data_IF_403570658719
#
_entry.id   IF_403570658719
#
_cell.length_a   1.000
_cell.length_b   1.000
_cell.length_c   1.000
_cell.angle_alpha   90.00
_cell.angle_beta   90.00
_cell.angle_gamma   90.00
#
_symmetry.space_group_name_H-M   'P 1'
#
loop_
_entity.id
_entity.type
_entity.pdbx_description
1 polymer ?
#
# COMPACT_ATOMS: atom_id res chain seq x y z
N UNK A 1 -4.88 14.77 -21.44
CA UNK A 1 -4.25 13.03 -21.08
C UNK A 1 -2.97 14.58 -20.96
N UNK A 2 -2.89 15.35 -20.58
CA UNK A 2 -1.96 16.48 -19.92
C UNK A 2 -2.06 17.83 -19.33
N UNK A 3 -3.67 18.00 -19.00
CA UNK A 3 -4.21 18.84 -17.96
C UNK A 3 -3.39 18.58 -16.02
N UNK A 4 -3.85 17.12 -16.29
CA UNK A 4 -3.58 16.54 -14.95
C UNK A 4 -1.78 16.52 -14.63
N UNK A 5 -1.00 16.10 -15.44
CA UNK A 5 -0.01 15.70 -15.34
C UNK A 5 0.77 17.35 -15.53
N UNK A 6 0.45 18.03 -15.85
CA UNK A 6 0.83 19.68 -15.29
C UNK A 6 0.92 20.08 -14.26
N UNK A 7 -0.45 19.98 -14.15
CA UNK A 7 -1.34 20.50 -12.03
C UNK A 7 -0.26 19.59 -11.18
N UNK A 8 0.04 18.55 -11.71
CA UNK A 8 1.21 17.52 -10.39
C UNK A 8 2.59 18.23 -10.72
N UNK A 9 3.01 18.45 -11.86
CA UNK A 9 4.35 19.00 -12.00
C UNK A 9 4.07 20.40 -11.50
N UNK A 10 3.16 21.36 -11.63
CA UNK A 10 3.20 22.68 -11.38
C UNK A 10 3.29 22.78 -9.62
N UNK A 11 2.65 21.40 -9.28
CA UNK A 11 2.32 21.32 -7.71
C UNK A 11 3.82 21.00 -6.95
N UNK A 12 4.18 20.38 -7.85
CA UNK A 12 5.14 19.66 -7.04
C UNK A 12 6.62 20.98 -6.91
N UNK A 13 6.82 21.79 -8.33
CA UNK A 13 8.05 22.28 -8.52
C UNK A 13 7.65 24.15 -7.41
N UNK A 14 6.36 24.15 -6.80
CA UNK A 14 5.87 25.00 -5.97
C UNK A 14 6.60 24.99 -4.61
N UNK A 15 7.10 23.18 -4.19
CA UNK A 15 7.14 23.05 -2.85
C UNK A 15 9.17 23.76 -2.81
N UNK A 16 9.20 23.99 -1.42
CA UNK A 16 10.50 24.71 -1.02
C UNK A 16 11.95 23.69 -1.62
N UNK A 17 12.85 24.01 -2.24
CA UNK A 17 13.79 23.51 -3.21
C UNK A 17 14.16 22.36 -2.17
N UNK A 18 14.83 22.73 -0.88
CA UNK A 18 15.15 21.81 0.47
C UNK A 18 14.39 20.64 1.02
N UNK A 19 13.12 20.82 0.45
CA UNK A 19 12.16 19.33 0.80
C UNK A 19 11.90 18.49 -0.60
N UNK A 20 11.73 17.54 0.05
CA UNK A 20 11.51 16.16 -0.64
C UNK A 20 10.20 16.27 -1.17
N UNK A 21 9.66 15.54 -2.13
CA UNK A 21 8.31 15.67 -2.39
C UNK A 21 7.83 14.15 -2.56
N UNK A 22 6.61 13.99 -1.96
CA UNK A 22 5.88 12.78 -1.95
C UNK A 22 4.77 12.85 -2.90
N UNK A 23 4.86 12.17 -3.73
CA UNK A 23 3.15 11.94 -4.39
C UNK A 23 2.36 11.05 -4.23
N UNK A 24 1.08 11.15 -3.98
CA UNK A 24 0.02 10.48 -3.60
C UNK A 24 -1.15 10.50 -4.59
N UNK A 25 -1.11 9.29 -5.24
CA UNK A 25 -2.08 9.37 -6.11
C UNK A 25 -3.39 7.72 -6.37
N UNK A 26 -4.10 8.02 -7.08
CA UNK A 26 -5.32 6.66 -6.83
C UNK A 26 -4.42 5.16 -7.31
N UNK A 27 -4.08 5.59 -8.74
CA UNK A 27 -2.97 4.65 -9.49
C UNK A 27 -1.84 4.51 -9.38
N UNK A 28 -0.95 3.80 -9.62
CA UNK A 28 0.64 4.13 -9.91
C UNK A 28 1.13 4.77 -11.06
N UNK A 29 2.03 5.17 -11.91
CA UNK A 29 2.21 5.38 -13.20
C UNK A 29 2.04 4.20 -14.07
N UNK A 30 2.18 4.69 -15.27
CA UNK A 30 2.39 3.91 -16.46
C UNK A 30 3.95 3.10 -16.21
N UNK A 31 4.10 2.34 -17.37
CA UNK A 31 5.81 1.62 -17.43
C UNK A 31 6.28 0.55 -16.59
N UNK A 32 5.11 0.56 -15.20
CA UNK A 32 5.31 -0.41 -14.04
C UNK A 32 4.06 -2.07 -14.30
N UNK A 33 3.91 -2.30 -15.48
CA UNK A 33 2.31 -3.41 -15.40
C UNK A 33 3.41 -4.43 -16.71
N UNK A 34 4.30 -4.35 -16.66
CA UNK A 34 4.65 -5.37 -18.08
C UNK A 34 4.27 -7.37 -17.59
N UNK A 35 4.06 -7.39 -16.90
CA UNK A 35 3.22 -8.84 -16.15
C UNK A 35 2.58 -8.47 -15.69
N UNK A 36 1.27 -9.21 -15.02
CA UNK A 36 0.47 -9.50 -13.96
C UNK A 36 0.73 -8.71 -13.06
N UNK A 37 1.95 -9.45 -12.06
CA UNK A 37 2.03 -9.78 -11.38
C UNK A 37 3.02 -8.37 -10.87
N UNK A 38 3.28 -7.61 -11.75
CA UNK A 38 4.20 -6.83 -11.52
C UNK A 38 2.94 -5.30 -10.73
N UNK A 39 4.23 -4.11 -10.11
CA UNK A 39 2.69 -3.12 -9.13
C UNK A 39 1.92 -3.00 -10.26
N UNK A 40 1.86 -2.40 -11.20
CA UNK A 40 0.91 -1.66 -12.08
C UNK A 40 0.36 -2.48 -13.17
N UNK A 41 0.58 -3.97 -12.90
CA UNK A 41 0.12 -5.15 -13.78
C UNK A 41 -1.46 -5.49 -13.88
N UNK A 42 -1.77 -5.00 -14.90
CA UNK A 42 -3.12 -5.68 -15.02
C UNK A 42 -3.70 -6.99 -15.11
N UNK A 43 -4.52 -7.90 -13.81
CA UNK A 43 -4.82 -9.06 -14.17
C UNK A 43 -6.15 -9.62 -13.79
N UNK A 44 -7.07 -8.33 -14.35
CA UNK A 44 -8.90 -9.21 -14.25
C UNK A 44 -9.31 -9.70 -15.76
N UNK A 45 -8.47 -9.17 -16.99
CA UNK A 45 -8.24 -9.97 -18.27
C UNK A 45 -7.69 -10.42 -19.04
N UNK A 46 -8.19 -11.03 -20.10
CA UNK A 46 -7.24 -12.30 -20.73
C UNK A 46 -5.92 -11.22 -21.55
N UNK A 47 -5.02 -11.39 -21.74
CA UNK A 47 -3.84 -10.29 -22.45
C UNK A 47 -3.50 -9.70 -21.31
N UNK A 48 -4.08 -9.34 -19.92
CA UNK A 48 -3.17 -8.59 -18.92
C UNK A 48 -3.04 -7.08 -19.77
N UNK A 49 -1.71 -6.67 -19.06
CA UNK A 49 -1.17 -5.16 -19.86
C UNK A 49 -1.02 -4.18 -18.78
N UNK A 50 -0.41 -3.18 -18.82
CA UNK A 50 -0.22 -1.88 -18.12
C UNK A 50 -1.56 -1.49 -17.56
N UNK A 51 -1.61 -0.85 -16.49
CA UNK A 51 -2.66 -0.38 -15.43
C UNK A 51 -2.20 0.43 -15.29
N UNK A 52 -1.23 1.15 -15.39
CA UNK A 52 -0.60 2.32 -14.90
C UNK A 52 -1.16 4.31 -15.25
N UNK A 53 -1.09 4.90 -14.62
CA UNK A 53 -1.90 6.21 -15.13
C UNK A 53 -0.82 7.01 -15.73
N UNK A 54 -1.08 7.13 -16.92
CA UNK A 54 -0.12 8.08 -18.13
C UNK A 54 0.19 9.13 -17.70
N UNK A 55 -0.99 10.16 -17.01
CA UNK A 55 -0.46 11.50 -16.43
C UNK A 55 0.69 11.56 -15.11
N UNK A 56 0.44 10.74 -14.59
CA UNK A 56 1.06 10.62 -13.73
C UNK A 56 2.77 9.68 -13.98
N UNK A 57 2.57 9.34 -14.63
CA UNK A 57 4.24 8.73 -15.58
C UNK A 57 5.27 9.97 -15.88
N UNK A 58 4.06 11.05 -16.39
CA UNK A 58 4.56 11.81 -17.56
C UNK A 58 5.27 13.17 -16.60
N UNK A 59 3.83 12.91 -15.49
CA UNK A 59 4.27 14.45 -14.45
C UNK A 59 5.95 14.18 -13.91
N UNK A 60 5.90 12.83 -12.90
CA UNK A 60 7.30 12.56 -12.80
C UNK A 60 8.48 12.41 -13.49
N UNK A 61 8.35 12.24 -14.90
CA UNK A 61 9.37 11.95 -15.93
C UNK A 61 9.94 13.26 -16.57
N UNK A 62 9.10 14.60 -16.17
CA UNK A 62 9.14 15.70 -16.50
C UNK A 62 9.63 16.76 -15.06
N UNK A 63 9.66 16.51 -13.62
CA UNK A 63 9.64 16.92 -12.63
C UNK A 63 11.34 16.08 -12.39
N UNK A 64 11.34 14.79 -13.23
CA UNK A 64 12.68 14.48 -12.68
C UNK A 64 14.06 14.63 -13.94
N UNK A 65 13.33 15.59 -15.01
CA UNK A 65 14.32 15.52 -16.17
C UNK A 65 14.30 17.30 -16.18
N UNK A 66 14.02 17.64 -15.50
CA UNK A 66 13.70 19.64 -16.05
C UNK A 66 13.49 20.07 -14.44
N UNK A 67 14.09 19.51 -13.66
CA UNK A 67 14.07 20.16 -12.03
C UNK A 67 14.94 19.27 -11.04
N UNK A 68 15.08 19.90 -10.06
CA UNK A 68 15.77 19.31 -8.59
C UNK A 68 14.96 18.79 -7.64
N UNK A 69 13.40 18.92 -7.76
CA UNK A 69 12.48 18.18 -7.06
C UNK A 69 13.19 16.76 -6.55
N UNK A 70 13.11 16.37 -5.17
CA UNK A 70 13.78 14.99 -5.24
C UNK A 70 12.28 14.47 -4.68
N UNK A 71 12.46 13.10 -5.67
CA UNK A 71 10.68 12.29 -5.48
C UNK A 71 11.41 11.04 -5.29
N UNK A 72 11.66 11.04 -3.44
CA UNK A 72 12.48 9.83 -3.20
C UNK A 72 10.75 8.72 -2.75
N UNK A 73 10.05 8.98 -3.41
CA UNK A 73 8.57 7.90 -2.55
C UNK A 73 7.08 8.47 -3.57
N UNK A 74 6.85 7.58 -4.53
CA UNK A 74 5.29 7.79 -4.91
C UNK A 74 4.51 6.57 -4.34
N UNK A 75 3.38 7.03 -3.56
CA UNK A 75 2.15 5.85 -2.90
C UNK A 75 1.02 6.14 -3.92
N UNK A 76 0.56 4.74 -3.89
CA UNK A 76 -0.64 4.39 -4.59
C UNK A 76 -1.40 3.46 -4.21
N UNK A 77 -2.77 2.93 -4.50
CA UNK A 77 -3.20 1.76 -4.44
C UNK A 77 -3.97 1.54 -5.83
N UNK A 78 -5.35 1.19 -5.84
CA UNK A 78 -5.89 0.54 -7.19
C UNK A 78 -5.43 -1.19 -7.02
N UNK A 79 -4.72 -1.92 -7.21
CA UNK A 79 -4.21 -2.81 -7.80
C UNK A 79 -3.95 -3.55 -6.63
N UNK A 80 -4.96 -4.50 -6.27
CA UNK A 80 -4.64 -4.85 -5.04
C UNK A 80 -3.75 -6.15 -4.89
N UNK A 81 -3.42 -6.43 -3.74
CA UNK A 81 -2.26 -7.32 -3.65
C UNK A 81 -2.05 -8.59 -3.77
N UNK A 82 -3.55 -9.18 -3.64
CA UNK A 82 -3.90 -10.36 -3.74
C UNK A 82 -4.32 -10.36 -5.65
N UNK A 83 -3.68 -11.15 -6.29
CA UNK A 83 -4.16 -11.04 -7.84
C UNK A 83 -5.74 -11.85 -8.09
N UNK A 84 -6.01 -11.44 -8.79
CA UNK A 84 -7.63 -12.00 -9.22
C UNK A 84 -7.22 -13.27 -9.41
N UNK A 85 -8.96 -14.01 -9.61
CA UNK A 85 -8.67 -15.46 -9.45
C UNK A 85 -7.80 -16.33 -9.14
N UNK A 86 -7.02 -15.74 -7.60
CA UNK A 86 -6.18 -16.82 -7.22
C UNK A 86 -4.52 -16.84 -7.45
N UNK A 87 -4.72 -15.99 -8.36
CA UNK A 87 -3.11 -15.61 -9.36
C UNK A 87 -1.85 -15.91 -8.31
N UNK A 88 -2.04 -15.62 -7.28
CA UNK A 88 -0.84 -15.20 -5.98
C UNK A 88 -1.09 -13.63 -6.14
N UNK A 89 0.08 -13.26 -5.24
CA UNK A 89 0.19 -11.71 -5.16
C UNK A 89 1.20 -10.76 -5.81
N UNK A 90 0.72 -9.63 -6.08
CA UNK A 90 1.21 -8.68 -6.80
C UNK A 90 2.78 -8.12 -5.90
N UNK A 91 3.82 -7.69 -6.80
CA UNK A 91 4.95 -6.95 -6.09
C UNK A 91 4.35 -5.69 -5.14
N UNK A 92 4.67 -5.35 -4.27
CA UNK A 92 4.34 -4.00 -3.76
C UNK A 92 5.37 -2.97 -3.70
N UNK A 93 6.37 -3.18 -4.10
CA UNK A 93 7.44 -1.77 -4.43
C UNK A 93 7.61 -2.31 -6.11
N UNK A 94 8.22 -1.14 -6.33
CA UNK A 94 9.01 -1.00 -7.65
C UNK A 94 9.93 0.03 -7.42
N UNK A 95 11.72 -0.05 -7.89
CA UNK A 95 12.41 1.24 -8.13
C UNK A 95 12.88 1.12 -9.08
N UNK A 96 12.38 2.94 -9.04
CA UNK A 96 12.75 3.80 -10.50
C UNK A 96 14.33 4.47 -10.35
N UNK A 97 14.08 5.64 -11.57
CA UNK A 97 15.54 6.56 -11.00
C UNK A 97 15.45 7.33 -10.38
N UNK A 98 16.44 7.88 -10.28
CA UNK A 98 17.10 8.89 -9.27
C UNK A 98 16.70 8.15 -7.39
N UNK A 99 17.02 6.82 -7.45
CA UNK A 99 16.13 6.85 -5.92
C UNK A 99 14.97 6.48 -5.71
N UNK A 100 13.85 6.65 -6.47
CA UNK A 100 12.40 6.89 -6.74
C UNK A 100 11.77 5.49 -5.81
N UNK A 101 11.55 5.32 -5.27
CA UNK A 101 10.57 4.49 -4.68
C UNK A 101 9.24 4.40 -4.77
N UNK A 102 8.04 3.33 -5.50
CA UNK A 102 6.71 3.15 -6.17
C UNK A 102 6.05 2.24 -5.08
N UNK A 103 5.56 2.72 -4.05
CA UNK A 103 4.93 1.77 -2.90
C UNK A 103 3.03 2.03 -3.24
N UNK A 104 2.77 0.35 -3.66
CA UNK A 104 1.36 0.34 -3.55
C UNK A 104 0.56 -0.18 -2.56
N UNK A 105 -0.04 0.22 -1.79
CA UNK A 105 -0.48 0.09 -0.38
C UNK A 105 -2.38 -0.26 0.07
N UNK A 106 -2.19 -1.02 -1.52
CA UNK A 106 -3.69 -1.42 -1.83
C UNK A 106 -3.76 -2.98 -1.22
N UNK A 107 -3.41 -2.89 -0.31
CA UNK A 107 -3.89 -4.51 0.61
C UNK A 107 -5.56 -4.65 1.05
N UNK A 108 -6.41 -5.48 0.53
CA UNK A 108 -7.84 -5.76 0.28
C UNK A 108 -8.25 -7.26 0.55
N UNK A 109 -9.19 -7.81 1.46
CA UNK A 109 -9.39 -6.76 2.70
C UNK A 109 -8.38 -5.96 3.29
N UNK A 110 -9.11 -4.43 4.09
CA UNK A 110 -7.66 -3.66 4.92
C UNK A 110 -8.34 -4.19 6.33
N UNK A 111 -9.13 -4.87 6.30
CA UNK A 111 -9.54 -4.85 8.10
C UNK A 111 -10.64 -6.89 7.65
N UNK A 112 -9.72 -7.45 8.63
CA UNK A 112 -9.87 -9.17 8.74
C UNK A 112 -10.94 -8.98 10.29
N UNK A 113 -12.03 -9.46 9.83
CA UNK A 113 -12.90 -9.92 11.30
C UNK A 113 -11.83 -11.08 11.32
N UNK A 114 -11.58 -11.36 13.29
CA UNK A 114 -11.53 -12.61 13.09
C UNK A 114 -13.06 -13.50 12.86
N UNK A 115 -12.74 -14.76 12.20
CA UNK A 115 -13.81 -15.96 12.11
C UNK A 115 -13.88 -16.46 13.70
N UNK A 116 -15.36 -16.30 14.37
CA UNK A 116 -15.18 -16.96 15.15
C UNK A 116 -14.46 -18.02 15.20
N UNK A 117 -13.58 -18.22 15.89
CA UNK A 117 -12.76 -20.44 15.82
C UNK A 117 -14.26 -20.73 16.96
N UNK A 118 -14.98 -21.55 16.52
CA UNK A 118 -15.62 -22.22 17.23
C UNK A 118 -17.05 -21.94 18.04
N UNK A 119 -18.09 -22.52 16.81
CA UNK A 119 -18.87 -23.01 17.65
C UNK A 119 -18.52 -24.04 17.59
N UNK A 120 -18.47 -24.72 19.52
CA UNK A 120 -18.56 -26.10 19.44
C UNK A 120 -20.01 -26.78 19.02
N UNK A 121 -20.23 -28.09 18.43
CA UNK A 121 -21.25 -28.94 18.80
C UNK A 121 -21.25 -29.12 19.87
N UNK A 122 -22.65 -27.86 20.35
CA UNK A 122 -23.04 -28.30 21.75
C UNK A 122 -24.47 -28.89 21.17
N UNK A 123 -24.32 -30.32 21.63
CA UNK A 123 -25.74 -31.37 21.71
C UNK A 123 -26.43 -30.71 22.70
N UNK A 124 -27.77 -30.72 22.56
CA UNK A 124 -28.94 -30.71 22.95
C UNK A 124 -28.96 -31.00 24.46
N UNK A 125 -28.64 -29.66 25.76
CA UNK A 125 -30.06 -29.65 26.21
C UNK A 125 -29.59 -27.97 27.06
N UNK A 126 -30.10 -27.69 28.24
CA UNK A 126 -30.51 -26.69 28.77
C UNK A 126 -30.23 -25.30 28.50
N UNK A 127 -30.88 -24.56 28.11
CA UNK A 127 -31.53 -23.45 28.11
C UNK A 127 -31.85 -22.89 29.74
N UNK A 128 -30.42 -21.85 30.78
CA UNK A 128 -30.50 -21.04 31.48
C UNK A 128 -29.24 -20.03 31.63
N UNK A 129 -29.46 -18.67 31.36
CA UNK A 129 -28.34 -17.72 31.95
C UNK A 129 -27.28 -17.22 31.06
N UNK A 130 -27.15 -16.46 30.16
CA UNK A 130 -25.99 -15.89 29.34
C UNK A 130 -26.62 -14.21 28.59
N UNK A 131 -27.42 -14.12 29.17
CA UNK A 131 -28.07 -12.50 29.20
C UNK A 131 -26.79 -11.54 29.71
N UNK A 132 -25.70 -11.22 29.00
CA UNK A 132 -24.59 -10.72 29.73
C UNK A 132 -23.40 -10.12 28.71
N UNK A 133 -23.30 -10.44 27.41
CA UNK A 133 -21.80 -10.84 26.63
C UNK A 133 -22.56 -10.07 25.41
N UNK A 134 -23.58 -8.93 25.45
CA UNK A 134 -23.88 -8.01 24.42
C UNK A 134 -23.06 -6.99 24.67
N UNK A 135 -21.59 -6.77 24.21
CA UNK A 135 -21.09 -5.42 24.14
C UNK A 135 -19.20 -5.80 23.93
N UNK A 136 -19.14 -6.59 24.06
CA UNK A 136 -17.82 -7.21 23.57
C UNK A 136 -17.47 -6.85 21.80
N UNK A 137 -16.73 -5.60 21.22
CA UNK A 137 -16.18 -5.81 20.04
C UNK A 137 -15.46 -7.30 19.69
N UNK A 138 -15.72 -7.78 18.40
CA UNK A 138 -14.91 -9.14 18.10
C UNK A 138 -13.86 -7.98 17.63
N UNK A 139 -12.55 -8.66 17.96
CA UNK A 139 -11.54 -7.92 17.45
C UNK A 139 -11.36 -7.87 16.00
N UNK A 140 -10.51 -7.10 15.72
CA UNK A 140 -10.72 -6.53 13.76
C UNK A 140 -8.87 -6.88 13.62
N UNK A 141 -8.46 -7.48 12.77
CA UNK A 141 -7.07 -7.08 12.24
C UNK A 141 -6.85 -6.20 11.14
N UNK A 142 -6.06 -5.07 10.93
CA UNK A 142 -6.27 -4.34 10.40
C UNK A 142 -4.60 -3.86 9.88
N UNK A 143 -5.38 -3.90 8.35
CA UNK A 143 -3.56 -3.56 7.50
C UNK A 143 -3.24 -2.01 7.25
N UNK A 144 -2.15 -1.94 7.72
CA UNK A 144 -1.31 -0.14 7.51
C UNK A 144 0.09 -0.58 6.68
N UNK A 145 0.25 0.13 6.37
CA UNK A 145 1.85 0.49 5.40
C UNK A 145 2.44 1.53 6.05
N UNK A 146 3.52 1.49 6.30
CA UNK A 146 4.19 2.14 7.57
C UNK A 146 5.46 2.82 6.73
N UNK A 147 5.51 3.63 6.35
CA UNK A 147 6.90 4.27 6.05
C UNK A 147 8.05 5.32 6.93
N UNK A 148 8.91 4.74 7.39
CA UNK A 148 10.27 5.72 7.74
C UNK A 148 10.81 6.19 6.95
N UNK A 149 10.96 7.94 7.09
CA UNK A 149 11.90 8.71 6.28
C UNK A 149 12.77 9.41 7.24
N UNK A 150 13.71 9.69 6.57
CA UNK A 150 14.67 10.55 7.68
C UNK A 150 15.68 11.08 6.01
N UNK A 151 16.48 12.30 6.66
CA UNK A 151 16.81 13.22 5.51
C UNK A 151 16.15 13.43 4.11
N UNK A 152 15.13 13.18 3.82
CA UNK A 152 14.30 13.26 2.24
C UNK A 152 14.41 12.28 2.11
N UNK A 153 14.87 11.19 2.59
CA UNK A 153 14.88 9.41 2.09
C UNK A 153 13.89 8.48 2.77
N UNK A 154 13.23 7.43 2.13
CA UNK A 154 12.75 6.08 2.49
C UNK A 154 14.05 5.24 3.14
N UNK A 155 13.87 5.18 4.62
CA UNK A 155 14.47 3.92 5.35
C UNK A 155 13.81 2.70 5.38
N UNK A 156 12.62 2.75 5.56
CA UNK A 156 11.91 1.41 5.84
C UNK A 156 10.23 1.25 5.09
N UNK A 157 10.16 0.38 4.60
CA UNK A 157 8.72 0.26 4.49
C UNK A 157 8.40 -1.09 4.74
N UNK A 158 7.08 -1.10 5.18
CA UNK A 158 6.89 -2.09 6.30
C UNK A 158 5.27 -1.83 6.00
N UNK A 159 4.59 -3.38 5.50
CA UNK A 159 3.41 -3.76 5.67
C UNK A 159 3.13 -4.63 7.03
N UNK A 160 2.54 -3.77 8.17
CA UNK A 160 1.90 -4.46 9.16
C UNK A 160 0.35 -4.85 9.65
N UNK A 161 -0.18 -5.65 10.09
CA UNK A 161 -1.03 -6.19 10.59
C UNK A 161 -1.31 -6.00 11.74
N UNK A 162 -2.24 -5.35 12.30
CA UNK A 162 -2.53 -4.91 14.25
C UNK A 162 -3.90 -5.13 14.02
N UNK A 163 -4.02 -6.34 15.55
CA UNK A 163 -5.24 -6.66 16.02
C UNK A 163 -5.67 -5.15 16.95
N UNK A 164 -7.63 -5.06 16.59
CA UNK A 164 -7.91 -3.54 17.97
C UNK A 164 -8.99 -4.76 18.35
N UNK A 165 -9.26 -4.55 19.57
CA UNK A 165 -10.12 -4.75 20.33
C UNK A 165 -10.72 -4.29 21.61
N UNK A 166 -11.23 -4.31 22.06
CA UNK A 166 -11.90 -3.26 22.99
C UNK A 166 -10.93 -2.85 24.02
N UNK A 167 -10.01 -3.69 24.67
CA UNK A 167 -9.19 -3.94 25.62
C UNK A 167 -7.53 -3.39 25.55
N UNK A 168 -7.40 -3.94 23.86
CA UNK A 168 -5.78 -4.47 23.20
C UNK A 168 -5.75 -3.87 21.66
N UNK A 169 -4.71 -3.19 21.36
CA UNK A 169 -3.83 -3.03 20.07
C UNK A 169 -2.79 -3.43 19.95
N UNK A 170 -2.45 -4.77 19.21
CA UNK A 170 -1.11 -5.25 19.16
C UNK A 170 -0.93 -5.51 18.12
N UNK A 171 0.74 -5.39 17.86
CA UNK A 171 1.37 -5.99 16.26
C UNK A 171 1.10 -7.37 16.51
N UNK A 172 -0.11 -7.83 14.89
CA UNK A 172 0.08 -8.88 15.26
C UNK A 172 1.14 -9.59 14.06
N UNK A 173 1.86 -8.32 13.07
CA UNK A 173 2.38 -9.24 11.92
C UNK A 173 3.28 -8.10 11.04
N UNK A 174 4.60 -7.69 10.72
CA UNK A 174 5.46 -6.89 10.48
C UNK A 174 5.88 -7.90 8.82
N UNK A 175 5.62 -7.41 7.78
CA UNK A 175 6.34 -7.75 6.73
C UNK A 175 7.44 -6.46 5.88
N UNK A 176 8.97 -6.72 6.54
CA UNK A 176 9.37 -5.60 5.81
C UNK A 176 9.69 -5.55 4.38
N UNK A 177 8.97 -4.07 3.60
CA UNK A 177 8.93 -4.31 2.11
C UNK A 177 10.61 -3.68 1.62
N UNK A 178 11.01 -3.14 2.64
CA UNK A 178 12.19 -2.14 2.07
C UNK A 178 12.84 -1.90 3.27
N UNK A 179 14.29 -1.79 3.61
CA UNK A 179 15.24 -1.19 4.49
C UNK A 179 16.41 -0.98 3.63
N UNK A 180 16.35 0.16 3.60
CA UNK A 180 17.90 1.11 3.42
C UNK A 180 19.37 0.41 3.81
N UNK A 181 20.18 -0.42 3.45
CA UNK A 181 20.96 -0.87 3.92
C UNK A 181 21.62 0.11 4.73
N UNK A 182 22.14 -0.11 6.09
CA UNK A 182 22.67 0.95 6.69
C UNK A 182 24.60 0.30 5.65
N UNK A 183 25.34 1.86 6.07
CA UNK A 183 26.73 1.56 5.75
C UNK A 183 27.49 0.88 6.61
N UNK A 184 28.33 0.32 6.88
CA UNK A 184 29.13 0.01 7.71
C UNK A 184 30.23 0.86 7.86
N UNK A 185 30.19 2.23 7.84
CA UNK A 185 31.38 2.85 8.31
C UNK A 185 32.37 2.29 9.27
#
# INVERSE_FOLDING_TARGET
MAESAKRIYDAATNAPKEHAVILLAHNGPTGLGSRMEDICGRDWVAGGGDHGDPDLEQAISDLQRETGVSIPLVVFGHMHKSLAYGRGLRKMIAFGANRTIYLNGAVVPRVNHAQSSRQPAISTSEKTGLEGLTGLMVPTSRAFTIVDLFEGAVEKISEVWVTVGDARTELEQELVLYKQPREHI
#
